data_IF_616218084866
#
_entry.id   IF_616218084866
#
_cell.length_a   1.000
_cell.length_b   1.000
_cell.length_c   1.000
_cell.angle_alpha   90.00
_cell.angle_beta   90.00
_cell.angle_gamma   90.00
#
_symmetry.space_group_name_H-M   'P 1'
#
loop_
_entity.id
_entity.type
_entity.pdbx_description
1 polymer ?
#
# COMPACT_ATOMS: atom_id res chain seq x y z
N UNK A 1 35.44 -11.51 24.60
CA UNK A 1 34.56 -10.62 24.28
C UNK A 1 34.68 -10.22 23.21
N UNK A 2 33.53 -10.56 22.17
CA UNK A 2 33.04 -9.83 20.99
C UNK A 2 32.05 -10.94 20.29
N UNK A 3 31.15 -11.05 21.14
CA UNK A 3 30.17 -11.59 20.62
C UNK A 3 29.20 -10.77 19.35
N UNK A 4 29.62 -10.29 18.28
CA UNK A 4 29.45 -10.44 16.76
C UNK A 4 28.18 -11.88 16.50
N UNK A 5 27.44 -11.47 17.06
CA UNK A 5 26.10 -12.67 16.67
C UNK A 5 25.90 -12.30 15.24
N UNK A 6 26.67 -12.55 14.08
CA UNK A 6 26.47 -12.23 13.10
C UNK A 6 24.85 -12.60 12.73
N UNK A 7 23.47 -12.10 12.76
CA UNK A 7 22.51 -12.45 12.47
C UNK A 7 22.52 -14.02 11.21
N UNK A 8 21.93 -14.39 11.44
CA UNK A 8 21.97 -15.77 10.60
C UNK A 8 21.31 -15.60 9.16
N UNK A 9 21.61 -14.82 8.23
CA UNK A 9 21.31 -14.37 6.76
C UNK A 9 19.86 -15.16 6.46
N UNK A 10 19.11 -15.05 6.95
CA UNK A 10 17.43 -15.49 6.66
C UNK A 10 17.22 -15.54 4.90
N UNK A 11 17.48 -16.89 4.13
CA UNK A 11 17.25 -16.76 2.56
C UNK A 11 15.99 -17.00 2.29
N UNK A 12 15.34 -16.04 1.27
CA UNK A 12 14.26 -15.89 0.72
C UNK A 12 13.22 -15.18 1.01
N UNK A 13 13.99 -13.49 1.04
CA UNK A 13 13.40 -12.12 1.47
C UNK A 13 12.76 -11.40 0.61
N UNK A 14 11.74 -11.10 0.58
CA UNK A 14 11.20 -10.03 -0.33
C UNK A 14 11.51 -8.34 0.58
N UNK A 15 12.26 -7.69 0.01
CA UNK A 15 12.27 -6.20 -0.39
C UNK A 15 11.37 -5.52 -0.35
N UNK A 16 10.70 -4.83 0.25
CA UNK A 16 9.54 -3.50 -0.77
C UNK A 16 10.24 -2.28 -0.13
N UNK A 17 10.65 -1.37 -1.33
CA UNK A 17 11.11 -0.10 -1.11
C UNK A 17 9.82 0.73 -1.00
N UNK A 18 9.33 1.74 -0.64
CA UNK A 18 8.04 2.43 -0.80
C UNK A 18 9.02 4.01 0.23
N UNK A 19 7.98 5.16 -0.16
CA UNK A 19 8.03 6.80 -1.00
C UNK A 19 7.94 7.16 0.73
N UNK A 20 6.89 6.45 1.80
CA UNK A 20 6.61 7.14 3.04
C UNK A 20 6.34 6.24 4.14
N UNK A 21 5.73 6.30 5.48
CA UNK A 21 4.94 5.92 6.74
C UNK A 21 3.97 5.07 6.25
N UNK A 22 3.02 5.80 5.62
CA UNK A 22 1.08 5.55 5.47
C UNK A 22 1.58 4.39 4.52
N UNK A 23 2.43 4.24 3.23
CA UNK A 23 2.88 2.66 3.05
C UNK A 23 3.55 1.82 3.62
N UNK A 24 3.88 1.88 4.54
CA UNK A 24 4.46 0.96 5.12
C UNK A 24 3.64 0.37 6.34
N UNK A 25 2.99 1.32 7.15
CA UNK A 25 2.24 1.27 8.74
C UNK A 25 1.37 1.41 8.55
N UNK A 26 0.76 1.58 7.36
CA UNK A 26 -1.09 1.65 6.95
C UNK A 26 -1.11 0.44 5.83
N UNK A 27 -1.18 0.69 5.18
CA UNK A 27 -1.09 -0.17 3.54
C UNK A 27 -0.23 -1.46 3.61
N UNK A 28 0.45 -2.00 3.54
CA UNK A 28 0.92 -2.62 3.51
C UNK A 28 1.54 -3.80 4.95
N UNK A 29 0.96 -2.90 6.23
CA UNK A 29 0.95 -3.34 7.22
C UNK A 29 -0.86 -3.83 7.06
N UNK A 30 -1.39 -3.46 6.85
CA UNK A 30 -2.90 -3.91 6.34
C UNK A 30 -3.21 -5.42 5.25
N UNK A 31 -2.07 -5.11 4.25
CA UNK A 31 -1.99 -6.19 3.08
C UNK A 31 -1.44 -7.42 3.93
N UNK A 32 -0.55 -7.06 4.66
CA UNK A 32 0.36 -8.81 5.26
C UNK A 32 -0.62 -9.33 6.34
N UNK A 33 -1.39 -8.33 7.31
CA UNK A 33 -2.53 -9.28 8.17
C UNK A 33 -3.52 -9.40 7.23
N UNK A 34 -4.23 -9.29 6.21
CA UNK A 34 -5.15 -9.83 5.82
C UNK A 34 -4.58 -10.71 4.82
N UNK A 35 -3.18 -10.53 4.30
CA UNK A 35 -2.91 -11.95 3.21
C UNK A 35 -1.91 -12.74 3.82
N UNK A 36 -1.58 -12.99 5.13
CA UNK A 36 -0.11 -13.51 5.49
C UNK A 36 0.39 -15.09 4.76
N UNK A 37 -0.02 -15.25 3.63
CA UNK A 37 -0.13 -16.34 3.14
C UNK A 37 1.52 -15.67 1.85
N UNK A 38 1.46 -14.19 2.02
CA UNK A 38 2.70 -13.61 1.23
C UNK A 38 3.89 -13.77 1.92
N UNK A 39 3.83 -13.91 3.14
CA UNK A 39 5.31 -14.00 4.56
C UNK A 39 5.96 -13.19 4.21
N UNK A 40 6.15 -11.64 3.92
CA UNK A 40 6.64 -10.73 3.58
C UNK A 40 6.71 -10.10 5.19
N UNK A 41 8.29 -10.05 6.09
CA UNK A 41 8.37 -9.38 6.97
C UNK A 41 8.37 -7.89 7.01
N UNK A 42 7.29 -7.16 7.79
CA UNK A 42 7.32 -5.87 7.62
C UNK A 42 8.35 -4.96 8.36
N UNK A 43 9.73 -5.48 8.74
CA UNK A 43 11.07 -5.00 8.55
C UNK A 43 11.80 -4.98 7.09
N UNK A 44 10.94 -5.90 6.42
CA UNK A 44 11.46 -5.93 5.10
C UNK A 44 11.27 -5.20 4.45
N UNK A 45 9.86 -3.82 4.92
CA UNK A 45 9.51 -2.62 3.83
C UNK A 45 10.19 -1.61 4.89
N UNK A 46 11.18 -0.92 3.48
CA UNK A 46 12.03 -0.20 3.66
C UNK A 46 11.56 1.14 3.41
N UNK A 47 11.73 2.43 3.82
CA UNK A 47 11.03 3.70 3.75
C UNK A 47 12.18 4.09 3.24
N UNK A 48 12.52 4.48 2.16
CA UNK A 48 12.92 5.50 1.14
C UNK A 48 12.87 7.15 1.60
N UNK A 49 12.11 7.35 2.17
CA UNK A 49 11.78 8.73 2.51
C UNK A 49 11.81 10.19 1.35
N UNK A 50 11.39 9.82 0.40
CA UNK A 50 11.19 10.78 -0.72
C UNK A 50 11.18 10.34 -2.40
N UNK A 51 11.01 10.79 -3.05
CA UNK A 51 10.24 10.06 -4.55
C UNK A 51 11.17 9.81 -5.20
N UNK A 52 10.68 9.68 -6.40
CA UNK A 52 11.11 8.24 -7.33
C UNK A 52 12.70 8.90 -7.86
N UNK A 53 12.37 10.54 -8.27
CA UNK A 53 13.15 11.36 -9.10
C UNK A 53 14.29 11.02 -8.14
N UNK A 54 14.30 11.40 -6.78
CA UNK A 54 15.34 11.11 -5.72
C UNK A 54 16.12 9.93 -5.68
N UNK A 55 15.28 8.62 -5.89
CA UNK A 55 15.91 7.78 -6.23
C UNK A 55 16.76 7.66 -7.72
N UNK A 56 16.33 7.77 -8.66
CA UNK A 56 16.87 8.29 -9.74
C UNK A 56 17.77 9.12 -10.13
N UNK A 57 18.14 9.92 -9.31
CA UNK A 57 19.53 10.86 -8.58
C UNK A 57 20.76 10.01 -8.02
N UNK A 58 20.04 8.95 -7.16
CA UNK A 58 20.50 8.28 -6.22
C UNK A 58 21.96 7.50 -7.64
N UNK A 59 20.85 6.92 -8.38
CA UNK A 59 20.76 5.77 -8.92
C UNK A 59 22.21 6.29 -10.11
N UNK A 60 22.38 7.20 -10.68
CA UNK A 60 23.53 8.42 -11.77
C UNK A 60 24.52 8.66 -10.99
N UNK A 61 23.87 8.91 -9.38
CA UNK A 61 25.51 9.17 -8.83
C UNK A 61 26.29 7.92 -8.63
N UNK A 62 25.83 6.80 -8.38
CA UNK A 62 26.68 5.53 -8.26
C UNK A 62 27.00 4.93 -9.74
N UNK A 63 25.78 4.78 -10.74
CA UNK A 63 26.48 4.29 -11.81
C UNK A 63 26.36 5.13 -13.30
N UNK A 64 26.30 6.78 -12.63
CA UNK A 64 26.81 7.16 -14.24
C UNK A 64 25.53 7.58 -14.81
N UNK A 65 25.85 8.92 -15.29
CA UNK A 65 24.25 9.37 -16.71
C UNK A 65 23.68 8.32 -17.48
N UNK A 66 24.99 7.41 -17.63
CA UNK A 66 23.75 6.71 -19.19
C UNK A 66 23.79 5.14 -18.40
N UNK A 67 23.47 5.01 -17.49
CA UNK A 67 23.20 3.77 -16.49
C UNK A 67 21.84 3.41 -17.07
N UNK A 68 20.74 3.74 -17.70
CA UNK A 68 19.66 3.27 -18.46
C UNK A 68 20.25 2.88 -19.73
N UNK A 69 20.93 3.67 -20.23
CA UNK A 69 21.00 3.47 -21.65
C UNK A 69 22.11 2.20 -21.98
N UNK A 70 23.22 1.91 -20.98
CA UNK A 70 24.18 1.17 -20.85
C UNK A 70 23.37 -0.10 -20.58
N UNK A 71 22.01 -0.11 -20.68
CA UNK A 71 21.30 -1.36 -19.75
C UNK A 71 22.51 -1.98 -18.51
N UNK A 72 22.88 -1.62 -17.18
CA UNK A 72 23.78 -1.58 -16.27
C UNK A 72 22.44 -2.01 -15.42
N UNK A 73 23.36 -3.50 -14.64
CA UNK A 73 22.95 -4.31 -13.25
C UNK A 73 22.59 -3.02 -11.98
N UNK A 74 21.46 -2.47 -12.06
CA UNK A 74 21.23 -1.73 -11.08
C UNK A 74 21.47 -2.38 -9.37
N UNK A 75 22.12 -2.87 -8.95
CA UNK A 75 22.18 -2.83 -7.44
C UNK A 75 21.28 -2.14 -6.55
N UNK A 76 20.10 -2.42 -6.31
CA UNK A 76 19.28 -1.44 -5.80
C UNK A 76 19.66 -1.43 -4.05
N UNK A 77 19.26 -2.72 -3.71
CA UNK A 77 19.76 -2.48 -2.23
C UNK A 77 20.76 -2.01 -1.70
N UNK A 78 21.79 -1.98 -2.20
CA UNK A 78 23.33 -1.55 -2.05
C UNK A 78 23.16 0.09 -2.37
N UNK A 79 22.75 0.63 -2.97
CA UNK A 79 21.96 2.20 -3.20
C UNK A 79 21.53 2.95 -2.04
N UNK A 80 20.15 1.90 -1.49
CA UNK A 80 19.86 2.61 -0.36
C UNK A 80 19.94 2.38 0.49
N UNK A 81 21.01 0.87 0.96
CA UNK A 81 21.31 0.74 2.07
C UNK A 81 22.58 1.53 2.44
N UNK A 82 23.18 1.93 1.46
CA UNK A 82 24.83 2.89 1.65
C UNK A 82 24.04 4.11 1.96
N UNK A 83 23.55 5.19 2.02
CA UNK A 83 22.34 5.76 2.21
C UNK A 83 22.09 5.95 3.11
N UNK A 84 20.71 5.21 3.77
CA UNK A 84 20.04 5.06 4.72
C UNK A 84 20.70 3.91 5.74
N UNK A 85 21.28 3.05 5.46
CA UNK A 85 21.61 2.18 6.42
C UNK A 85 23.15 2.02 6.82
N UNK A 86 24.17 3.10 6.73
CA UNK A 86 25.68 3.04 6.30
C UNK A 86 26.44 2.26 7.60
N UNK A 87 26.08 1.50 8.65
CA UNK A 87 26.25 0.52 9.08
C UNK A 87 25.93 -0.67 8.57
N UNK A 88 25.00 -1.27 8.04
CA UNK A 88 25.06 -2.66 7.04
C UNK A 88 24.45 -2.05 6.00
N UNK A 89 25.33 -2.83 5.14
CA UNK A 89 25.28 -2.68 3.70
C UNK A 89 24.77 -4.02 2.86
N UNK A 90 23.47 -3.89 2.36
CA UNK A 90 22.75 -4.79 1.88
C UNK A 90 22.93 -5.05 0.12
N UNK A 91 22.56 -6.23 -0.45
CA UNK A 91 23.14 -6.31 -1.85
C UNK A 91 21.56 -6.99 -2.32
N UNK A 92 21.80 -7.12 -3.70
CA UNK A 92 20.62 -7.95 -4.51
C UNK A 92 20.31 -8.97 -3.97
N UNK A 93 21.20 -9.58 -4.13
CA UNK A 93 21.77 -11.48 -3.43
C UNK A 93 21.40 -11.74 -2.14
N UNK A 94 20.75 -11.10 -1.18
CA UNK A 94 19.91 -11.28 0.31
C UNK A 94 19.05 -11.24 -0.01
N UNK A 95 17.91 -10.57 -1.16
CA UNK A 95 16.56 -10.52 -1.68
C UNK A 95 16.52 -11.73 -2.42
N UNK A 96 15.06 -12.07 -2.64
CA UNK A 96 14.65 -13.09 -3.70
C UNK A 96 13.49 -12.63 -4.48
N UNK A 97 13.22 -10.89 -3.79
CA UNK A 97 12.03 -10.36 -4.49
C UNK A 97 12.11 -8.76 -3.92
N UNK A 98 12.45 -8.06 -5.59
CA UNK A 98 12.94 -6.36 -4.67
C UNK A 98 11.55 -5.88 -5.35
N UNK A 99 10.87 -4.98 -4.51
CA UNK A 99 9.34 -4.78 -4.93
C UNK A 99 9.64 -3.23 -4.63
N UNK A 100 9.26 -1.71 -5.74
CA UNK A 100 9.39 -0.54 -5.35
C UNK A 100 8.41 0.20 -5.16
N UNK A 101 7.60 0.71 -4.67
CA UNK A 101 6.47 1.55 -4.76
C UNK A 101 6.27 2.84 -4.63
N UNK A 102 5.80 3.61 -5.48
CA UNK A 102 6.23 5.12 -5.62
C UNK A 102 4.84 5.84 -6.42
N UNK A 103 5.23 7.16 -6.12
CA UNK A 103 3.93 7.84 -6.84
C UNK A 103 4.19 8.31 -7.80
N UNK A 104 3.17 8.62 -8.76
CA UNK A 104 3.77 9.25 -10.26
C UNK A 104 3.85 10.42 -9.67
N UNK A 105 3.30 11.36 -9.20
CA UNK A 105 3.74 12.96 -9.23
C UNK A 105 4.20 13.45 -9.86
N UNK A 106 3.18 13.62 -11.53
CA UNK A 106 3.40 14.51 -12.36
C UNK A 106 3.75 15.94 -12.34
N UNK A 107 3.14 16.75 -10.87
CA UNK A 107 3.66 17.68 -10.75
C UNK A 107 4.75 18.04 -10.09
N UNK A 108 5.58 16.98 -9.44
CA UNK A 108 6.73 17.20 -9.32
C UNK A 108 7.63 18.42 -10.21
N UNK A 109 8.32 19.33 -9.50
CA UNK A 109 9.46 20.20 -10.30
C UNK A 109 11.07 19.24 -10.88
N UNK A 110 11.06 18.38 -10.78
CA UNK A 110 11.97 17.01 -11.15
C UNK A 110 11.16 16.03 -12.20
N UNK A 111 9.70 16.16 -12.27
CA UNK A 111 9.36 15.06 -13.64
C UNK A 111 10.05 15.31 -14.87
N UNK A 112 10.41 13.72 -15.13
CA UNK A 112 10.56 13.76 -16.68
C UNK A 112 10.12 12.50 -17.41
N UNK A 113 9.08 12.73 -18.11
CA UNK A 113 8.59 11.16 -19.05
C UNK A 113 9.65 10.65 -19.32
N UNK A 114 11.05 10.64 -19.55
CA UNK A 114 11.99 9.98 -19.84
C UNK A 114 12.61 9.37 -18.78
N UNK A 115 12.61 9.94 -17.58
CA UNK A 115 13.40 9.43 -16.10
C UNK A 115 12.56 8.15 -15.96
N UNK A 116 11.42 8.77 -15.78
CA UNK A 116 10.30 7.85 -15.11
C UNK A 116 10.08 6.89 -16.10
N UNK A 117 10.15 6.40 -17.24
CA UNK A 117 10.26 5.39 -18.20
C UNK A 117 11.17 4.63 -18.06
N UNK A 118 12.95 5.31 -17.90
CA UNK A 118 13.42 4.79 -17.69
C UNK A 118 13.82 3.93 -16.58
N UNK A 119 13.34 4.25 -15.18
CA UNK A 119 12.60 3.68 -13.89
C UNK A 119 11.70 2.21 -14.10
N UNK A 120 10.77 2.43 -14.86
CA UNK A 120 9.92 1.48 -15.17
C UNK A 120 10.40 -0.09 -15.67
N UNK A 121 11.29 0.56 -16.92
CA UNK A 121 12.10 -0.58 -17.58
C UNK A 121 13.29 -1.35 -16.57
N UNK A 122 13.87 -0.27 -16.13
CA UNK A 122 14.62 -1.11 -15.41
C UNK A 122 14.19 -2.00 -14.27
N UNK A 123 12.78 -1.58 -13.71
CA UNK A 123 12.46 -2.44 -13.04
C UNK A 123 11.28 -3.12 -13.18
N UNK A 124 11.40 -3.76 -14.23
CA UNK A 124 10.41 -4.88 -14.71
C UNK A 124 9.80 -6.33 -13.96
N UNK A 125 11.31 -6.80 -12.97
CA UNK A 125 10.79 -8.63 -12.48
C UNK A 125 11.24 -8.37 -11.23
N UNK A 126 10.65 -8.83 -10.40
CA UNK A 126 10.66 -8.76 -8.57
C UNK A 126 12.29 -9.57 -8.55
N UNK A 127 12.41 -10.32 -9.17
CA UNK A 127 13.22 -11.64 -9.11
C UNK A 127 14.76 -11.45 -9.52
N UNK A 128 14.67 -10.23 -10.48
CA UNK A 128 15.93 -10.15 -11.19
C UNK A 128 16.54 -8.31 -10.31
N UNK A 129 16.33 -7.14 -10.95
CA UNK A 129 16.82 -5.92 -10.53
C UNK A 129 15.78 -5.43 -9.30
N UNK A 130 14.03 -5.78 -9.49
CA UNK A 130 12.85 -5.28 -8.93
C UNK A 130 11.82 -5.22 -9.91
N UNK A 131 10.36 -5.34 -9.20
CA UNK A 131 9.05 -4.38 -9.99
C UNK A 131 9.09 -3.22 -9.80
N UNK A 132 9.17 -1.94 -10.19
CA UNK A 132 7.86 -0.89 -10.00
C UNK A 132 7.10 -0.72 -10.04
N UNK A 133 5.83 -0.55 -8.75
CA UNK A 133 4.65 -0.36 -9.11
C UNK A 133 4.64 1.28 -8.85
N UNK A 134 4.11 1.90 -9.41
CA UNK A 134 3.16 3.41 -9.49
C UNK A 134 1.78 3.60 -9.69
N UNK A 135 1.95 4.39 -8.45
CA UNK A 135 0.75 5.09 -8.21
C UNK A 135 -0.26 6.14 -8.60
N UNK A 136 -1.09 6.22 -9.26
CA UNK A 136 -1.50 7.01 -10.11
C UNK A 136 -2.99 7.72 -9.77
N UNK A 137 -2.96 9.15 -9.11
CA UNK A 137 -1.92 9.88 -9.19
C UNK A 137 -0.34 9.59 -8.03
N UNK A 138 -1.24 9.06 -6.51
CA UNK A 138 -0.77 8.86 -5.44
C UNK A 138 -1.14 7.62 -4.77
N UNK A 139 -0.59 7.24 -3.53
CA UNK A 139 -0.69 6.58 -2.96
C UNK A 139 -2.24 6.11 -2.63
N UNK A 140 -2.71 7.47 -2.06
CA UNK A 140 -4.47 7.48 -1.71
C UNK A 140 -5.28 6.77 -2.78
N UNK A 141 -4.48 6.33 -3.73
CA UNK A 141 -5.90 6.24 -5.10
C UNK A 141 -6.14 4.68 -4.58
N UNK A 142 -5.47 3.94 -4.11
CA UNK A 142 -6.21 2.91 -3.22
C UNK A 142 -7.44 2.91 -2.21
N UNK A 143 -7.62 3.80 -1.79
CA UNK A 143 -8.48 4.65 -0.97
C UNK A 143 -9.93 5.55 -1.42
N UNK A 144 -9.46 5.65 -3.01
CA UNK A 144 -10.50 6.44 -3.93
C UNK A 144 -11.84 5.60 -4.35
N UNK A 145 -12.58 5.05 -3.49
CA UNK A 145 -13.57 3.93 -4.09
C UNK A 145 -15.18 4.48 -3.47
N UNK A 146 -16.14 5.33 -3.75
CA UNK A 146 -17.20 5.34 -3.25
C UNK A 146 -18.46 4.79 -2.74
N UNK A 147 -18.09 3.35 -3.25
CA UNK A 147 -18.79 2.34 -2.85
C UNK A 147 -18.14 0.91 -3.07
N UNK A 148 -18.56 -0.10 -2.72
CA UNK A 148 -17.85 -1.67 -3.09
C UNK A 148 -18.95 -2.48 -2.81
N UNK A 149 -19.16 -3.18 -4.79
CA UNK A 149 -18.20 -2.85 -5.76
C UNK A 149 -18.17 -1.40 -6.07
N UNK A 150 -17.30 -0.62 -6.54
CA UNK A 150 -17.49 0.72 -7.46
C UNK A 150 -17.46 0.66 -8.79
N UNK A 151 -19.05 0.01 -9.44
CA UNK A 151 -18.63 0.45 -11.14
C UNK A 151 -18.29 2.12 -11.38
N UNK A 152 -18.06 3.09 -11.16
CA UNK A 152 -17.82 4.06 -11.71
C UNK A 152 -15.95 4.52 -11.56
N UNK A 153 -15.31 3.58 -10.63
CA UNK A 153 -13.95 3.40 -10.50
C UNK A 153 -13.02 3.23 -11.70
N UNK A 154 -14.10 2.52 -12.76
CA UNK A 154 -13.30 1.95 -14.49
C UNK A 154 -13.26 3.41 -15.02
N UNK A 155 -13.96 4.28 -14.39
CA UNK A 155 -14.09 5.62 -15.79
C UNK A 155 -13.01 6.90 -14.76
N UNK A 156 -13.01 6.68 -13.20
CA UNK A 156 -12.28 7.37 -12.49
C UNK A 156 -11.18 8.25 -12.83
N UNK A 157 -11.48 9.74 -12.90
CA UNK A 157 -9.98 9.89 -13.16
C UNK A 157 -9.71 11.49 -12.65
N UNK A 158 -8.81 12.48 -12.41
CA UNK A 158 -8.80 13.55 -12.29
C UNK A 158 -8.11 14.59 -13.28
N UNK A 159 -8.24 15.89 -12.62
CA UNK A 159 -7.53 16.49 -13.73
C UNK A 159 -6.20 17.24 -13.18
N UNK A 160 -5.33 17.61 -14.18
CA UNK A 160 -4.10 17.77 -14.03
C UNK A 160 -3.76 19.12 -13.36
N UNK A 161 -4.78 19.89 -13.91
CA UNK A 161 -4.91 21.36 -13.03
C UNK A 161 -5.31 20.93 -11.49
N UNK A 162 -6.08 20.05 -11.01
CA UNK A 162 -5.91 20.15 -9.66
C UNK A 162 -4.56 20.00 -8.97
N UNK A 163 -3.83 20.09 -9.42
CA UNK A 163 -2.50 19.64 -8.71
C UNK A 163 -2.55 18.96 -7.94
N UNK A 164 -2.43 17.03 -7.88
CA UNK A 164 -2.13 16.67 -6.78
C UNK A 164 -1.38 16.42 -5.81
N UNK A 165 -1.55 16.14 -4.50
CA UNK A 165 -1.16 16.18 -3.37
C UNK A 165 -2.54 16.65 -2.19
N UNK A 166 -2.34 17.51 -1.21
CA UNK A 166 -2.92 17.50 -0.21
C UNK A 166 -4.91 18.09 -1.34
N UNK A 167 -4.63 18.24 -1.89
CA UNK A 167 -6.17 18.69 -2.22
C UNK A 167 -6.63 16.95 -2.93
N UNK A 168 -5.86 16.31 -3.60
CA UNK A 168 -6.18 14.97 -4.02
C UNK A 168 -6.58 14.46 -2.77
N UNK A 169 -6.09 14.15 -1.69
CA UNK A 169 -5.76 13.57 -0.48
C UNK A 169 -7.50 13.91 0.23
N UNK A 170 -7.59 15.43 0.49
CA UNK A 170 -8.59 15.83 0.66
C UNK A 170 -9.81 15.26 0.09
N UNK A 171 -10.38 15.35 -1.16
CA UNK A 171 -10.57 14.32 -1.79
C UNK A 171 -11.24 13.02 -1.54
N UNK A 172 -10.12 12.53 -1.39
CA UNK A 172 -10.10 10.75 -1.38
C UNK A 172 -10.85 10.81 0.12
N UNK A 173 -10.18 11.81 1.10
CA UNK A 173 -11.02 11.63 2.13
C UNK A 173 -12.40 11.73 2.60
N UNK A 174 -12.84 12.76 1.76
CA UNK A 174 -14.58 12.82 1.12
C UNK A 174 -15.22 11.93 0.95
N UNK A 175 -14.59 11.21 -0.53
CA UNK A 175 -15.85 10.46 -1.12
C UNK A 175 -15.40 9.04 -1.22
N UNK A 176 -14.25 8.66 0.18
CA UNK A 176 -14.14 7.16 0.12
C UNK A 176 -15.18 6.26 1.37
N UNK A 177 -15.30 5.75 0.91
CA UNK A 177 -16.64 4.54 2.09
C UNK A 177 -15.50 3.39 2.34
N UNK A 178 -14.00 3.57 2.39
CA UNK A 178 -13.51 2.26 2.84
C UNK A 178 -12.43 2.81 4.05
N UNK A 179 -11.95 4.38 3.82
CA UNK A 179 -10.87 4.70 4.84
C UNK A 179 -10.89 4.65 5.89
N UNK A 180 -12.35 4.83 6.48
CA UNK A 180 -12.69 4.82 8.17
C UNK A 180 -12.61 3.29 8.26
N UNK A 181 -12.63 2.18 7.47
CA UNK A 181 -12.17 0.64 7.97
C UNK A 181 -10.64 0.40 7.49
N UNK A 182 -10.17 0.83 6.84
CA UNK A 182 -8.65 0.82 6.92
C UNK A 182 -7.75 1.71 8.01
N UNK A 183 -8.26 2.75 8.82
CA UNK A 183 -8.05 3.50 9.96
C UNK A 183 -8.03 3.23 10.82
N UNK A 184 -9.18 2.22 11.03
CA UNK A 184 -9.97 1.50 12.22
C UNK A 184 -8.79 0.93 13.64
N UNK A 185 -7.67 0.05 12.62
CA UNK A 185 -6.79 -0.66 13.76
C UNK A 185 -6.03 0.96 14.79
N UNK A 186 -5.61 1.46 13.83
CA UNK A 186 -4.68 2.51 14.31
C UNK A 186 -5.80 3.74 14.94
N UNK A 187 -6.73 3.72 14.48
CA UNK A 187 -7.52 4.63 15.65
C UNK A 187 -8.25 3.90 16.80
N UNK A 188 -7.81 2.80 16.78
CA UNK A 188 -8.55 1.65 17.85
C UNK A 188 -6.90 1.89 18.96
N UNK A 189 -5.78 1.95 18.67
CA UNK A 189 -4.66 2.03 19.51
C UNK A 189 -4.06 3.62 19.73
N UNK A 190 -4.61 4.47 19.58
CA UNK A 190 -4.76 5.61 19.40
C UNK A 190 -5.27 6.05 20.61
N UNK A 191 -6.90 5.46 20.28
CA UNK A 191 -7.67 5.91 21.44
C UNK A 191 -7.29 5.45 22.80
N UNK A 192 -6.60 3.72 23.00
CA UNK A 192 -6.50 3.51 24.01
C UNK A 192 -5.44 4.03 24.39
N UNK A 193 -4.14 4.10 23.77
CA UNK A 193 -2.87 4.86 24.64
C UNK A 193 -3.42 6.31 24.73
N UNK A 194 -4.54 7.02 24.20
CA UNK A 194 -4.52 8.52 24.67
C UNK A 194 -4.98 8.81 25.99
N UNK A 195 -4.77 9.83 25.79
CA UNK A 195 -5.41 11.14 27.70
C UNK A 195 -6.29 10.25 28.43
N UNK A 196 -7.22 9.67 27.67
CA UNK A 196 -8.22 9.37 28.51
C UNK A 196 -8.29 7.83 29.17
N UNK A 197 -7.82 6.82 28.29
CA UNK A 197 -7.28 5.86 28.89
C UNK A 197 -6.12 5.14 29.23
N UNK A 198 -5.17 5.59 29.00
CA UNK A 198 -4.09 5.94 29.32
C UNK A 198 -3.04 4.31 29.46
N UNK A 199 -3.46 3.41 28.42
CA UNK A 199 -2.94 1.91 28.56
C UNK A 199 -2.05 2.35 27.40
N UNK A 200 -1.12 2.09 28.68
CA UNK A 200 0.63 2.82 27.79
C UNK A 200 1.49 1.35 27.14
N UNK A 201 0.85 0.08 28.38
CA UNK A 201 1.24 -1.32 27.88
C UNK A 201 1.37 -1.85 26.52
N UNK A 202 2.55 -1.69 26.03
CA UNK A 202 1.77 -2.14 24.14
C UNK A 202 1.46 -3.32 23.84
N UNK A 203 1.99 -4.29 25.05
CA UNK A 203 1.45 -5.55 24.65
C UNK A 203 -0.04 -5.84 24.84
N UNK A 204 0.21 -5.38 25.98
CA UNK A 204 -1.26 -5.20 26.69
C UNK A 204 -2.69 -4.55 25.22
N UNK A 205 -2.08 -3.32 24.89
CA UNK A 205 -3.14 -2.69 23.55
C UNK A 205 -2.94 -3.42 22.62
N UNK A 206 -2.15 -4.01 22.11
CA UNK A 206 -1.72 -5.49 20.73
C UNK A 206 -2.75 -6.06 21.13
N UNK A 207 -2.38 -7.01 21.82
CA UNK A 207 -3.66 -7.83 22.70
C UNK A 207 -5.39 -7.63 22.52
N UNK A 208 -5.61 -6.05 23.04
CA UNK A 208 -6.60 -5.80 22.98
C UNK A 208 -7.04 -5.34 21.84
N UNK A 209 -6.83 -4.40 20.86
CA UNK A 209 -6.63 -4.50 19.30
C UNK A 209 -7.15 -5.49 18.86
N UNK A 210 -6.54 -6.61 19.03
CA UNK A 210 -6.33 -8.33 17.90
C UNK A 210 -7.74 -8.38 18.23
N UNK A 211 -7.84 -8.80 19.84
CA UNK A 211 -8.95 -9.33 20.44
C UNK A 211 -10.50 -8.79 19.65
N UNK A 212 -10.36 -7.14 19.45
CA UNK A 212 -12.14 -6.30 19.08
C UNK A 212 -11.75 -6.37 17.90
N UNK A 213 -10.52 -6.60 16.61
CA UNK A 213 -10.89 -6.80 15.37
C UNK A 213 -11.59 -8.34 15.14
N UNK A 214 -11.36 -8.87 15.96
CA UNK A 214 -11.86 -10.67 15.91
C UNK A 214 -13.15 -10.83 16.43
N UNK A 215 -13.64 -9.77 16.80
CA UNK A 215 -15.31 -9.89 17.34
C UNK A 215 -16.13 -9.70 15.86
N UNK A 216 -17.16 -11.27 16.24
CA UNK A 216 -17.99 -11.18 15.31
C UNK A 216 -19.41 -10.30 15.68
N UNK A 217 -20.54 -10.76 15.21
CA UNK A 217 -21.47 -10.43 15.24
C UNK A 217 -22.65 -10.69 16.30
N UNK A 218 -22.40 -11.78 16.87
CA UNK A 218 -23.36 -12.65 17.63
C UNK A 218 -23.20 -12.10 19.66
N UNK A 219 -22.03 -11.61 19.90
CA UNK A 219 -22.06 -10.86 21.15
C UNK A 219 -21.21 -9.77 21.20
N UNK A 220 -21.24 -8.75 20.29
CA UNK A 220 -20.75 -7.56 19.89
C UNK A 220 -19.96 -7.08 21.38
N UNK A 221 -21.52 -6.23 22.06
CA UNK A 221 -21.28 -5.95 22.77
C UNK A 221 -20.72 -6.29 24.66
N UNK A 222 -21.30 -8.23 24.55
CA UNK A 222 -20.55 -8.70 25.64
C UNK A 222 -19.16 -9.14 25.31
N UNK A 223 -18.49 -9.09 24.72
CA UNK A 223 -16.96 -9.27 23.98
C UNK A 223 -16.35 -8.20 24.20
N UNK A 224 -16.89 -6.79 24.10
CA UNK A 224 -15.87 -5.93 24.22
C UNK A 224 -16.29 -5.53 25.68
N UNK A 225 -17.39 -5.87 26.19
CA UNK A 225 -17.36 -5.69 27.87
C UNK A 225 -15.88 -6.58 28.60
N UNK A 226 -16.11 -7.39 27.97
CA UNK A 226 -14.97 -8.75 28.78
C UNK A 226 -13.54 -8.22 28.30
N UNK A 227 -13.56 -7.37 27.09
CA UNK A 227 -12.06 -7.14 26.38
C UNK A 227 -11.87 -5.76 26.93
N UNK A 228 -12.48 -4.78 27.11
CA UNK A 228 -12.08 -3.16 27.81
C UNK A 228 -11.91 -3.79 29.22
N UNK A 229 -11.99 -4.66 30.29
CA UNK A 229 -11.33 -4.58 31.60
C UNK A 229 -10.06 -4.09 31.49
N UNK A 230 -9.22 -4.42 30.90
CA UNK A 230 -7.78 -3.27 30.67
C UNK A 230 -7.37 -2.59 31.04
N UNK A 231 -8.32 -1.26 30.89
CA UNK A 231 -8.75 -0.37 31.63
C UNK A 231 -8.46 0.52 32.37
N UNK A 232 -9.02 -0.75 33.71
CA UNK A 232 -9.53 -0.49 34.87
C UNK A 232 -10.17 0.56 36.06
N UNK A 233 -11.20 1.03 34.87
CA UNK A 233 -11.97 2.05 35.72
C UNK A 233 -13.50 1.75 34.29
N UNK A 234 -14.70 1.03 35.58
CA UNK A 234 -15.94 1.18 34.89
C UNK A 234 -16.43 2.35 33.98
N UNK A 235 -16.30 3.67 34.08
CA UNK A 235 -16.93 4.77 33.72
C UNK A 235 -16.25 4.83 32.48
N UNK A 236 -15.00 4.49 32.38
CA UNK A 236 -14.32 4.53 30.99
C UNK A 236 -14.32 3.56 30.73
N UNK A 237 -14.46 2.19 31.11
CA UNK A 237 -14.78 1.16 30.16
C UNK A 237 -16.42 1.09 29.56
N UNK A 238 -17.47 1.53 30.32
CA UNK A 238 -18.68 1.65 29.54
C UNK A 238 -18.40 3.21 28.42
N UNK A 239 -17.60 3.75 28.72
CA UNK A 239 -17.63 4.83 27.12
C UNK A 239 -17.05 4.62 26.09
N UNK A 240 -15.78 3.56 26.49
CA UNK A 240 -14.85 3.04 25.30
C UNK A 240 -15.81 2.28 24.71
N UNK A 241 -16.82 0.82 25.08
CA UNK A 241 -17.34 0.06 24.86
C UNK A 241 -18.80 0.98 24.10
N UNK A 242 -19.01 1.94 24.20
CA UNK A 242 -20.05 2.62 22.83
C UNK A 242 -19.71 2.90 21.91
N UNK A 243 -18.20 3.88 21.98
CA UNK A 243 -17.59 4.50 21.42
C UNK A 243 -17.07 3.26 20.51
N UNK A 244 -16.40 2.17 20.26
CA UNK A 244 -16.31 1.16 19.70
C UNK A 244 -17.06 0.59 19.00
N UNK A 245 -18.48 0.42 19.52
CA UNK A 245 -19.16 -0.09 18.98
C UNK A 245 -19.95 0.51 18.42
N UNK A 246 -20.19 2.01 18.07
CA UNK A 246 -20.16 2.74 17.08
C UNK A 246 -19.42 2.62 15.95
N UNK A 247 -18.27 2.91 16.01
CA UNK A 247 -17.20 2.74 15.10
C UNK A 247 -17.21 1.34 14.01
N UNK A 248 -17.60 0.07 14.50
CA UNK A 248 -17.91 -1.22 14.41
C UNK A 248 -18.83 -0.87 13.23
N UNK A 249 -19.82 -0.66 14.30
CA UNK A 249 -21.60 -0.53 13.60
C UNK A 249 -21.16 0.38 12.19
N UNK A 250 -20.56 1.31 12.39
CA UNK A 250 -20.57 2.32 11.06
C UNK A 250 -19.39 1.84 9.95
N UNK A 251 -18.83 0.77 10.04
CA UNK A 251 -18.16 0.02 8.97
C UNK A 251 -19.20 -1.32 8.36
N UNK A 252 -19.68 -1.74 9.61
CA UNK A 252 -21.02 -3.03 9.29
C UNK A 252 -20.44 -4.13 9.04
N UNK A 253 -19.27 -4.32 9.47
CA UNK A 253 -18.47 -5.84 8.86
C UNK A 253 -18.74 -6.88 9.78
N UNK A 254 -19.53 -6.47 11.35
CA UNK A 254 -20.09 -7.52 12.35
C UNK A 254 -21.47 -7.77 11.52
N UNK A 255 -22.39 -7.19 10.63
CA UNK A 255 -23.64 -7.45 10.34
C UNK A 255 -23.43 -9.07 8.97
N UNK A 256 -22.36 -9.10 8.88
CA UNK A 256 -22.13 -10.34 7.44
C UNK A 256 -21.56 -11.52 8.58
N UNK A 257 -21.56 -11.49 10.10
CA UNK A 257 -20.37 -12.60 10.53
C UNK A 257 -19.50 -12.92 10.54
N UNK A 258 -18.59 -12.01 10.39
CA UNK A 258 -17.32 -11.52 9.92
C UNK A 258 -16.44 -10.60 10.61
N UNK A 259 -15.21 -11.42 10.95
CA UNK A 259 -13.99 -10.29 11.23
C UNK A 259 -13.69 -9.14 10.87
N UNK A 260 -13.07 -7.90 11.00
CA UNK A 260 -12.72 -7.19 10.26
C UNK A 260 -11.72 -7.81 9.72
N UNK A 261 -10.73 -8.87 10.07
CA UNK A 261 -9.73 -9.15 9.11
C UNK A 261 -10.65 -9.86 8.01
N UNK A 262 -11.26 -10.75 7.91
CA UNK A 262 -12.16 -11.05 6.80
C UNK A 262 -12.65 -10.31 5.53
N UNK A 263 -13.62 -9.24 6.50
CA UNK A 263 -14.17 -8.03 5.73
C UNK A 263 -12.70 -7.46 4.99
N UNK A 264 -12.14 -6.97 5.68
CA UNK A 264 -10.93 -6.21 4.79
C UNK A 264 -10.44 -6.66 3.82
N UNK A 265 -9.88 -8.11 4.36
CA UNK A 265 -9.64 -9.24 3.02
C UNK A 265 -10.38 -9.05 1.88
N UNK A 266 -11.83 -9.11 2.04
CA UNK A 266 -13.04 -8.90 0.92
C UNK A 266 -12.23 -7.26 0.28
N UNK A 267 -12.62 -6.60 0.75
CA UNK A 267 -12.20 -5.27 0.64
C UNK A 267 -11.20 -4.80 -0.21
N UNK A 268 -10.07 -5.40 0.01
CA UNK A 268 -8.54 -5.20 -0.29
C UNK A 268 -8.73 -6.23 -2.18
N UNK A 269 -9.33 -7.42 -1.90
CA UNK A 269 -10.16 -8.24 -2.81
C UNK A 269 -10.53 -7.00 -4.29
N UNK A 270 -11.19 -6.56 -4.21
CA UNK A 270 -12.60 -5.53 -4.63
C UNK A 270 -11.70 -4.41 -4.90
N UNK A 271 -11.06 -3.95 -4.09
CA UNK A 271 -9.73 -3.22 -4.74
C UNK A 271 -9.27 -3.43 -6.04
N UNK A 272 -8.03 -4.85 -5.57
CA UNK A 272 -7.53 -5.27 -6.84
C UNK A 272 -8.16 -5.67 -7.73
N UNK A 273 -10.00 -5.96 -7.72
CA UNK A 273 -10.04 -6.61 -9.25
C UNK A 273 -10.62 -5.46 -9.93
N UNK A 274 -11.10 -4.25 -9.42
CA UNK A 274 -11.24 -2.90 -9.53
C UNK A 274 -10.12 -2.64 -10.60
N UNK A 275 -9.12 -2.31 -10.07
CA UNK A 275 -7.55 -2.07 -10.72
C UNK A 275 -7.28 -2.65 -12.02
N UNK A 276 -7.06 -3.86 -11.75
CA UNK A 276 -6.98 -5.05 -12.63
C UNK A 276 -7.88 -4.55 -14.55
N UNK A 277 -9.34 -4.69 -13.55
CA UNK A 277 -9.97 -4.22 -14.86
C UNK A 277 -9.96 -3.04 -15.64
N UNK A 278 -9.42 -2.31 -14.65
CA UNK A 278 -9.10 -0.61 -14.89
C UNK A 278 -7.67 -0.40 -15.32
N UNK A 279 -6.85 -1.25 -15.34
CA UNK A 279 -5.68 -1.11 -16.26
C UNK A 279 -5.95 -1.99 -17.59
N UNK A 280 -6.66 -2.87 -18.21
CA UNK A 280 -6.70 -3.64 -19.06
C UNK A 280 -7.69 -2.66 -19.95
N UNK A 281 -8.36 -1.77 -19.21
CA UNK A 281 -9.26 -0.78 -20.04
C UNK A 281 -8.37 0.90 -20.50
N UNK A 282 -7.12 0.88 -19.89
CA UNK A 282 -6.20 2.13 -19.91
C UNK A 282 -5.50 1.54 -20.92
N UNK A 283 -5.20 0.45 -21.27
CA UNK A 283 -4.50 -0.40 -22.00
C UNK A 283 -5.19 -0.79 -23.69
N UNK A 284 -6.51 -0.18 -23.46
CA UNK A 284 -7.43 -0.62 -24.31
C UNK A 284 -7.58 -1.90 -24.86
N UNK A 285 -7.21 -2.95 -23.86
CA UNK A 285 -7.79 -4.25 -23.99
C UNK A 285 -9.54 -4.57 -23.75
N UNK A 286 -9.99 -5.61 -24.48
CA UNK A 286 -11.44 -6.01 -24.48
C UNK A 286 -11.73 -6.12 -22.88
N UNK A 287 -12.65 -4.88 -22.39
CA UNK A 287 -13.07 -4.95 -21.27
C UNK A 287 -14.56 -5.79 -21.40
N UNK A 288 -14.77 -6.52 -21.94
CA UNK A 288 -15.88 -7.57 -22.15
C UNK A 288 -15.21 -8.97 -21.98
N UNK A 289 -14.42 -9.16 -22.25
CA UNK A 289 -13.34 -10.43 -21.45
C UNK A 289 -13.25 -10.43 -20.07
N UNK A 290 -14.26 -11.42 -19.71
CA UNK A 290 -15.10 -11.29 -18.18
C UNK A 290 -13.52 -12.01 -17.60
N UNK A 291 -12.27 -12.63 -18.08
CA UNK A 291 -11.87 -13.11 -17.23
C UNK A 291 -10.21 -12.47 -16.96
N UNK A 292 -10.47 -11.85 -15.46
CA UNK A 292 -9.88 -11.20 -15.02
C UNK A 292 -8.28 -11.63 -14.67
N UNK A 293 -8.07 -12.70 -14.88
CA UNK A 293 -6.57 -13.31 -14.98
C UNK A 293 -6.12 -12.87 -16.21
N UNK A 294 -7.15 -13.11 -17.24
CA UNK A 294 -6.10 -13.17 -18.64
C UNK A 294 -5.97 -11.17 -18.65
N UNK A 295 -7.02 -10.70 -18.01
CA UNK A 295 -6.45 -8.89 -18.40
C UNK A 295 -5.77 -9.16 -17.05
N UNK A 296 -4.71 -9.76 -16.33
CA UNK A 296 -3.95 -9.10 -15.47
C UNK A 296 -2.56 -10.05 -15.60
N UNK A 297 -2.96 -11.71 -16.38
CA UNK A 297 -1.39 -11.71 -17.31
C UNK A 297 -1.48 -10.95 -18.91
N UNK A 298 -1.90 -10.22 -19.05
CA UNK A 298 -1.46 -8.99 -20.34
C UNK A 298 -1.38 -7.93 -19.84
N UNK A 299 -0.90 -7.59 -18.96
CA UNK A 299 -0.88 -6.32 -18.10
C UNK A 299 0.61 -5.89 -18.51
N UNK A 300 0.76 -4.50 -19.15
CA UNK A 300 2.31 -4.09 -18.75
C UNK A 300 1.95 -2.73 -18.18
N UNK A 301 3.07 -2.22 -17.34
CA UNK A 301 2.95 -1.35 -16.55
C UNK A 301 3.19 -0.02 -17.39
N UNK A 302 4.29 -0.64 -18.37
CA UNK A 302 5.34 0.57 -19.28
C UNK A 302 4.40 1.36 -20.07
N UNK A 303 3.08 0.27 -20.83
CA UNK A 303 2.00 1.14 -21.28
C UNK A 303 1.27 1.80 -20.63
N UNK A 304 1.05 1.01 -19.47
CA UNK A 304 0.14 1.97 -18.89
C UNK A 304 0.26 3.63 -18.27
N UNK A 305 2.23 3.92 -18.04
CA UNK A 305 2.82 4.79 -17.95
C UNK A 305 2.95 5.58 -18.92
N UNK A 306 3.49 5.17 -20.49
CA UNK A 306 3.47 5.44 -21.16
C UNK A 306 1.25 6.78 -21.94
N UNK A 307 0.75 5.72 -21.59
CA UNK A 307 -1.18 6.36 -21.43
C UNK A 307 -0.79 7.32 -20.66
N UNK A 308 -0.68 7.08 -19.42
CA UNK A 308 -0.88 8.18 -17.95
C UNK A 308 0.38 9.37 -18.69
N UNK A 309 1.16 9.08 -19.62
CA UNK A 309 2.14 10.20 -20.00
C UNK A 309 1.23 10.68 -21.00
N UNK A 310 0.90 10.04 -22.02
CA UNK A 310 0.03 11.32 -22.69
C UNK A 310 -0.42 11.63 -22.49
N UNK A 311 -1.82 11.33 -22.09
CA UNK A 311 -3.23 11.59 -21.46
C UNK A 311 -2.64 13.18 -20.32
N UNK A 312 -1.82 13.35 -19.49
CA UNK A 312 -1.52 14.04 -18.15
C UNK A 312 -0.54 15.42 -18.99
N UNK A 313 0.08 15.18 -20.15
CA UNK A 313 0.64 16.28 -20.84
C UNK A 313 0.05 17.44 -20.77
N UNK A 314 -1.01 17.33 -21.21
CA UNK A 314 -1.62 18.98 -21.18
C UNK A 314 -2.06 19.51 -19.98
N UNK A 315 -1.70 20.63 -19.23
CA UNK A 315 -1.73 20.64 -17.89
C UNK A 315 -3.25 21.50 -17.81
N UNK A 316 -3.88 22.36 -18.86
CA UNK A 316 -4.99 22.90 -18.49
C UNK A 316 -6.83 21.35 -18.46
N UNK A 317 -6.29 20.64 -19.17
CA UNK A 317 -7.69 19.58 -20.01
C UNK A 317 -6.95 17.90 -19.80
N UNK A 318 -6.00 18.25 -19.63
CA UNK A 318 -5.20 16.88 -19.28
C UNK A 318 -5.55 16.24 -18.35
N UNK A 319 -5.38 15.07 -17.81
CA UNK A 319 -6.23 13.93 -17.02
C UNK A 319 -5.03 12.90 -16.21
N UNK A 320 -5.07 12.55 -14.79
CA UNK A 320 -4.69 11.08 -14.82
C UNK A 320 -5.46 10.35 -14.54
N UNK A 321 -5.56 8.79 -15.15
CA UNK A 321 -6.50 8.03 -14.60
C UNK A 321 -6.07 7.41 -13.06
N UNK A 322 -6.82 7.40 -12.23
CA UNK A 322 -6.63 6.95 -10.58
C UNK A 322 -6.81 5.32 -10.76
N UNK A 323 -5.61 5.15 -10.42
CA UNK A 323 -4.96 3.60 -10.64
C UNK A 323 -3.70 3.52 -9.29
N UNK A 324 -4.57 2.80 -8.70
CA UNK A 324 -2.98 1.93 -7.65
C UNK A 324 -2.38 0.43 -8.20
N UNK A 325 -1.22 0.37 -8.76
CA UNK A 325 -0.86 -0.28 -9.06
C UNK A 325 0.00 -1.26 -7.87
N UNK A 326 0.23 -0.57 -6.63
CA UNK A 326 0.96 -1.46 -5.81
C UNK A 326 0.16 -2.38 -4.90
N UNK A 327 -1.36 -2.45 -5.31
CA UNK A 327 -2.02 -3.68 -4.57
C UNK A 327 -2.08 -4.73 -5.48
N UNK A 328 -1.41 -4.67 -6.77
CA UNK A 328 -1.21 -5.80 -8.08
C UNK A 328 -0.24 -6.35 -7.24
N UNK A 329 1.01 -6.42 -6.23
CA UNK A 329 1.35 -7.14 -5.31
C UNK A 329 1.10 -8.54 -4.78
N UNK A 330 -0.42 -8.24 -4.67
CA UNK A 330 -1.30 -9.56 -4.50
C UNK A 330 -1.58 -10.89 -5.17
N UNK A 331 -1.62 -10.30 -6.16
CA UNK A 331 -1.55 -11.28 -7.81
C UNK A 331 -0.50 -11.65 -8.36
N UNK A 332 0.54 -10.95 -8.17
CA UNK A 332 1.73 -11.17 -8.94
C UNK A 332 2.47 -12.02 -7.98
N UNK A 333 1.94 -12.41 -6.42
CA UNK A 333 2.30 -13.39 -5.53
C UNK A 333 1.69 -14.31 -5.71
N UNK A 334 0.24 -14.39 -5.64
CA UNK A 334 -0.32 -15.14 -6.30
C UNK A 334 -1.94 -15.12 -6.50
N UNK A 335 -2.25 -15.06 -7.72
CA UNK A 335 -3.55 -14.62 -8.33
C UNK A 335 -4.95 -15.53 -7.81
N UNK A 336 -4.57 -16.45 -6.27
CA UNK A 336 -5.67 -17.41 -5.98
C UNK A 336 -5.80 -16.49 -4.73
N UNK A 337 -5.18 -15.90 -4.86
CA UNK A 337 -5.31 -14.60 -3.55
C UNK A 337 -6.52 -13.48 -3.46
N UNK A 338 -6.64 -13.85 -4.97
CA UNK A 338 -8.23 -12.33 -5.56
C UNK A 338 -9.15 -13.43 -5.88
N UNK A 339 -9.35 -14.58 -5.17
CA UNK A 339 -10.51 -15.74 -5.62
C UNK A 339 -11.65 -15.73 -4.43
#
# INVERSE_FOLDING_TARGET
MNNYAVETRRRSRSLLVVEGKHEKDELFWLVFKCFPEMNIDIDDVWIYGTNIYKLYEDIVKEYGNDWAKDEMDVDLPFVISKKEHPETIYYRNDFTNIILVFDYERHDPAFSEEKILEMQHCFADSTDMGKLYLNYPMIESYLHLKSIPDEEYINRKILVSLQPGDKYKSLVRAESVIEKAVELPHRIDDLLVGDRYRVSDVEKRNGCCDAILKISANELEKELEEILCIVGDEKKEKTLKYQLKDWIIKIGYTCENRTYWEHMRKVLQEIVCHNIRKAARIQKEDVNENDLRKQFEQMDLSEILNVQNEVSRNFEKGFIWVLSTCVLLIPDYNFKLIK
#
